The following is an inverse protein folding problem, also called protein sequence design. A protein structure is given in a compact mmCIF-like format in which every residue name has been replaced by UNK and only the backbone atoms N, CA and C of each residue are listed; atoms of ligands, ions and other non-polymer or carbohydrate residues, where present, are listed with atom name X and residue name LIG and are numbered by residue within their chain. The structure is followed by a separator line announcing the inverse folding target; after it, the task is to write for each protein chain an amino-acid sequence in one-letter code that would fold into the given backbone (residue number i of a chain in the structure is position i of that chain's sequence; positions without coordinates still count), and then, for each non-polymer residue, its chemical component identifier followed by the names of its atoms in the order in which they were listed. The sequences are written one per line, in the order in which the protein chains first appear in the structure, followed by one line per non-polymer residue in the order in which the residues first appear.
data_IF_897378920496
#
_entry.id   IF_897378920496
#
_cell.length_a   1.000
_cell.length_b   1.000
_cell.length_c   1.000
_cell.angle_alpha   90.00
_cell.angle_beta   90.00
_cell.angle_gamma   90.00
#
_symmetry.space_group_name_H-M   'P 1'
#
loop_
_entity.id
_entity.type
_entity.pdbx_description
1 polymer ?
#
# COMPACT_ATOMS: atom_id res chain seq x y z
N UNK A 1 -57.71 -14.56 2.88
CA UNK A 1 -57.23 -14.31 1.86
C UNK A 1 -56.21 -12.51 2.70
N UNK A 2 -55.13 -13.27 2.62
CA UNK A 2 -53.90 -12.03 3.04
C UNK A 2 -52.81 -12.28 2.26
N UNK A 3 -51.60 -11.32 1.53
CA UNK A 3 -50.67 -11.54 0.24
C UNK A 3 -49.69 -11.57 1.16
N UNK A 4 -48.55 -12.51 0.31
CA UNK A 4 -47.34 -12.36 0.26
C UNK A 4 -46.47 -11.74 1.39
N UNK A 5 -45.44 -13.04 1.75
CA UNK A 5 -44.20 -13.72 1.24
C UNK A 5 -43.68 -13.15 0.15
N UNK A 6 -42.83 -11.68 0.82
CA UNK A 6 -42.03 -11.42 -0.51
C UNK A 6 -40.70 -10.36 0.63
N UNK A 7 -40.18 -10.91 2.02
CA UNK A 7 -39.44 -10.61 2.14
C UNK A 7 -38.40 -11.33 3.05
N UNK A 8 -38.51 -12.52 3.01
CA UNK A 8 -37.74 -13.84 2.39
C UNK A 8 -36.72 -14.35 1.68
N UNK A 9 -36.95 -13.25 0.49
CA UNK A 9 -35.77 -13.62 -0.84
C UNK A 9 -34.70 -13.04 -1.06
N UNK A 10 -34.21 -12.21 0.18
CA UNK A 10 -33.12 -11.18 -0.25
C UNK A 10 -31.55 -12.27 0.02
N UNK A 11 -31.81 -13.74 0.16
CA UNK A 11 -30.92 -14.10 1.13
C UNK A 11 -30.43 -15.61 -0.47
N UNK A 12 -30.42 -14.71 -1.86
CA UNK A 12 -29.67 -15.85 -2.80
C UNK A 12 -28.63 -15.45 -2.95
N UNK A 13 -27.30 -16.29 -3.52
CA UNK A 13 -25.99 -15.96 -3.29
C UNK A 13 -25.00 -15.24 -4.17
N UNK A 14 -23.98 -14.73 -3.45
CA UNK A 14 -23.10 -14.25 -4.89
C UNK A 14 -23.33 -15.15 -6.24
N UNK A 15 -23.36 -14.14 -7.25
CA UNK A 15 -23.93 -14.46 -8.31
C UNK A 15 -22.55 -14.26 -9.36
N UNK A 16 -22.13 -14.81 -10.11
CA UNK A 16 -21.28 -14.56 -11.27
C UNK A 16 -20.51 -13.60 -11.46
N UNK A 17 -21.48 -12.21 -11.35
CA UNK A 17 -21.80 -10.87 -11.96
C UNK A 17 -20.47 -10.63 -10.25
N UNK A 18 -21.06 -10.99 -9.11
CA UNK A 18 -20.55 -10.45 -7.81
C UNK A 18 -19.34 -10.77 -7.59
N UNK A 19 -19.09 -11.92 -8.33
CA UNK A 19 -17.64 -12.61 -8.12
C UNK A 19 -16.41 -12.09 -9.11
N UNK A 20 -17.34 -11.52 -10.02
CA UNK A 20 -15.89 -10.96 -11.38
C UNK A 20 -15.69 -9.37 -10.46
N UNK A 21 -16.94 -8.43 -9.92
CA UNK A 21 -16.43 -7.29 -9.54
C UNK A 21 -16.13 -7.11 -8.32
N UNK A 22 -15.94 -8.15 -7.30
CA UNK A 22 -14.89 -8.89 -6.40
C UNK A 22 -13.26 -8.36 -7.13
N UNK A 23 -13.39 -9.24 -7.70
CA UNK A 23 -12.38 -9.95 -8.56
C UNK A 23 -11.75 -8.55 -8.96
N UNK A 24 -12.15 -7.76 -9.58
CA UNK A 24 -12.01 -6.49 -10.38
C UNK A 24 -11.95 -5.38 -9.62
N UNK A 25 -12.33 -5.44 -7.93
CA UNK A 25 -11.65 -4.44 -6.96
C UNK A 25 -10.55 -4.81 -5.87
N UNK A 26 -10.25 -5.88 -5.95
CA UNK A 26 -9.41 -7.16 -5.56
C UNK A 26 -7.91 -6.52 -6.41
N UNK A 27 -8.44 -6.56 -7.96
CA UNK A 27 -7.07 -5.90 -9.03
C UNK A 27 -7.00 -4.90 -8.88
N UNK A 28 -7.94 -3.39 -8.43
CA UNK A 28 -7.75 -2.16 -8.48
C UNK A 28 -6.70 -1.89 -7.26
N UNK A 29 -7.03 -3.03 -6.05
CA UNK A 29 -6.00 -2.51 -4.54
C UNK A 29 -5.05 -3.29 -4.69
N UNK A 30 -4.85 -4.67 -5.58
CA UNK A 30 -3.16 -4.84 -5.97
C UNK A 30 -2.47 -3.62 -6.84
N UNK A 31 -3.11 -2.89 -7.97
CA UNK A 31 -2.57 -2.30 -8.33
C UNK A 31 -1.97 -0.83 -7.77
N UNK A 32 -2.94 -0.46 -6.69
CA UNK A 32 -2.65 0.36 -5.92
C UNK A 32 -0.94 -0.10 -4.80
N UNK A 33 -1.10 -1.41 -4.32
CA UNK A 33 -0.45 -1.60 -3.88
C UNK A 33 0.96 -1.74 -4.40
N UNK A 34 1.10 -2.20 -5.86
CA UNK A 34 2.07 -2.23 -6.84
C UNK A 34 2.90 -0.51 -7.16
N UNK A 35 1.84 0.46 -7.11
CA UNK A 35 2.34 1.45 -7.63
C UNK A 35 3.10 1.94 -5.91
N UNK A 36 2.61 2.22 -4.72
CA UNK A 36 2.83 2.61 -3.83
C UNK A 36 4.45 1.26 -3.10
N UNK A 37 4.67 -0.04 -3.79
CA UNK A 37 5.45 -0.25 -3.75
C UNK A 37 6.96 0.82 -4.54
N UNK A 38 6.34 0.77 -5.85
CA UNK A 38 7.40 1.54 -6.52
C UNK A 38 8.02 2.94 -5.83
N UNK A 39 7.11 3.53 -4.75
CA UNK A 39 7.33 4.32 -4.16
C UNK A 39 8.22 4.03 -3.48
N UNK A 40 8.58 3.14 -2.77
CA UNK A 40 8.85 2.87 -1.74
C UNK A 40 10.56 2.59 -2.12
N UNK A 41 11.07 1.80 -3.44
CA UNK A 41 11.84 1.42 -4.50
C UNK A 41 12.35 3.18 -4.59
N UNK A 42 11.80 3.85 -5.35
CA UNK A 42 11.97 5.51 -5.32
C UNK A 42 12.73 5.92 -4.21
N UNK A 43 12.44 5.71 -2.87
CA UNK A 43 13.11 6.29 -1.79
C UNK A 43 13.99 5.68 -1.34
N UNK A 44 14.48 4.29 -1.53
CA UNK A 44 15.40 3.72 -1.42
C UNK A 44 16.78 4.25 -2.90
N UNK A 45 16.34 4.79 -4.12
CA UNK A 45 17.08 4.95 -5.08
C UNK A 45 17.64 6.12 -4.57
N UNK A 46 16.69 7.20 -3.69
CA UNK A 46 17.00 8.92 -3.32
C UNK A 46 18.48 8.38 -2.24
N UNK A 47 17.89 7.37 -1.08
CA UNK A 47 18.69 7.26 -0.02
C UNK A 47 20.58 6.67 -0.71
N UNK A 48 20.16 5.70 -1.53
CA UNK A 48 21.47 5.27 -2.15
C UNK A 48 22.34 6.30 -2.46
N UNK A 49 21.52 7.40 -3.43
CA UNK A 49 22.39 8.28 -4.15
C UNK A 49 22.61 9.67 -2.84
N UNK A 50 22.05 9.62 -2.00
CA UNK A 50 22.53 10.38 -0.62
C UNK A 50 23.87 10.29 -0.11
N UNK A 51 24.13 8.58 0.19
CA UNK A 51 25.12 8.11 0.73
C UNK A 51 26.46 8.62 -0.17
N UNK A 52 25.85 8.27 -1.72
CA UNK A 52 27.14 8.89 -2.68
C UNK A 52 27.47 10.05 -2.53
N UNK A 53 26.78 11.21 -2.21
CA UNK A 53 26.79 12.72 -1.84
C UNK A 53 27.57 13.10 -1.07
N UNK A 54 27.39 12.12 0.42
CA UNK A 54 28.30 12.37 1.61
C UNK A 54 29.66 12.93 1.16
N UNK A 55 30.21 14.40 1.36
CA UNK A 55 31.07 15.50 1.31
C UNK A 55 31.87 14.73 2.20
N UNK A 56 32.73 13.54 2.30
CA UNK A 56 33.43 12.96 3.64
C UNK A 56 34.81 14.37 3.80
N UNK A 57 35.26 14.47 2.95
CA UNK A 57 37.27 15.14 2.86
C UNK A 57 36.00 16.48 3.32
N UNK A 58 35.29 17.63 3.37
CA UNK A 58 34.84 18.84 3.84
C UNK A 58 35.01 19.03 5.29
N UNK A 59 35.77 19.41 5.63
CA UNK A 59 35.66 19.29 7.30
C UNK A 59 35.68 20.31 8.24
N UNK A 60 35.30 21.59 7.19
CA UNK A 60 35.32 22.56 7.71
C UNK A 60 33.81 23.23 8.23
N UNK A 61 33.07 23.75 9.32
CA UNK A 61 31.99 24.18 10.00
C UNK A 61 31.02 23.57 8.88
N UNK A 62 30.95 24.18 7.65
CA UNK A 62 29.99 24.21 6.66
C UNK A 62 29.68 22.85 6.51
N UNK A 63 30.93 21.72 6.19
CA UNK A 63 30.67 20.46 6.10
C UNK A 63 30.55 20.15 6.92
N UNK A 64 30.23 20.08 8.22
CA UNK A 64 29.80 19.65 9.40
C UNK A 64 27.98 19.90 8.88
N UNK A 65 27.67 20.89 9.19
CA UNK A 65 26.56 21.25 8.90
C UNK A 65 25.56 20.68 7.77
N UNK A 66 26.50 20.52 6.86
CA UNK A 66 25.82 20.28 5.66
C UNK A 66 25.23 18.53 6.12
N UNK A 67 26.56 17.92 6.39
CA UNK A 67 26.34 16.13 6.39
C UNK A 67 25.33 15.97 7.51
N UNK A 68 25.15 16.96 8.79
CA UNK A 68 23.84 16.90 9.93
C UNK A 68 23.10 16.97 9.30
N UNK A 69 22.69 18.31 8.30
CA UNK A 69 21.13 18.24 7.93
C UNK A 69 21.03 17.07 6.28
N UNK A 70 22.33 16.16 5.76
CA UNK A 70 22.06 15.09 4.88
C UNK A 70 21.43 14.03 5.86
N UNK A 71 21.93 14.12 7.38
CA UNK A 71 21.45 12.90 7.71
C UNK A 71 20.12 13.27 8.97
N UNK A 72 20.21 14.27 8.53
CA UNK A 72 18.28 14.70 9.44
C UNK A 72 17.19 14.05 7.63
N UNK A 73 17.84 14.75 6.88
CA UNK A 73 16.91 14.07 5.61
C UNK A 73 16.84 12.44 5.17
N UNK A 74 17.89 12.03 5.46
CA UNK A 74 17.81 10.23 5.31
C UNK A 74 16.93 9.69 5.98
N UNK A 75 17.23 10.59 7.39
CA UNK A 75 16.33 10.13 8.26
C UNK A 75 14.80 9.54 8.06
N UNK A 76 14.72 11.19 8.10
CA UNK A 76 13.13 11.64 7.02
C UNK A 76 12.44 10.41 5.95
N UNK A 77 13.12 10.31 5.25
CA UNK A 77 13.75 9.19 4.05
C UNK A 77 12.79 7.84 4.48
N UNK A 78 13.81 7.31 5.44
CA UNK A 78 13.77 6.04 5.92
C UNK A 78 12.60 5.78 6.26
N UNK A 79 12.25 6.77 7.61
CA UNK A 79 10.68 6.36 8.05
C UNK A 79 9.44 7.09 7.01
N UNK A 80 10.00 7.48 5.83
CA UNK A 80 8.75 7.48 5.25
C UNK A 80 8.63 6.29 3.87
N UNK A 81 10.04 5.35 3.82
CA UNK A 81 10.16 4.83 2.85
C UNK A 81 9.26 3.52 3.91
N UNK A 82 9.55 3.12 5.04
CA UNK A 82 9.49 2.25 5.94
C UNK A 82 7.80 2.27 6.13
N UNK A 83 7.59 3.47 6.14
CA UNK A 83 5.81 3.53 6.29
C UNK A 83 5.20 3.18 4.71
N UNK A 84 5.63 3.46 3.47
CA UNK A 84 5.21 2.70 2.69
C UNK A 84 5.05 1.04 2.50
N UNK A 85 6.15 0.57 3.00
CA UNK A 85 6.27 -0.53 3.33
C UNK A 85 5.00 -1.05 3.73
N UNK A 86 4.91 -0.81 5.20
CA UNK A 86 3.95 -0.94 6.21
C UNK A 86 2.54 -0.85 4.91
N UNK A 87 2.37 0.58 4.47
CA UNK A 87 0.94 0.67 3.90
C UNK A 87 0.75 -0.28 2.66
N UNK A 88 2.09 -0.89 1.60
CA UNK A 88 2.28 -2.30 1.16
C UNK A 88 1.30 -3.96 1.78
N UNK A 89 2.13 -3.91 2.60
CA UNK A 89 1.24 -5.10 3.03
C UNK A 89 0.26 -4.65 3.73
N UNK A 90 -0.64 -4.02 4.42
CA UNK A 90 -2.02 -3.64 4.76
C UNK A 90 -2.64 -3.76 3.46
N UNK A 91 -2.61 -2.75 2.67
CA UNK A 91 -3.37 -2.41 1.18
C UNK A 91 -3.42 -4.43 0.63
N UNK A 92 -2.17 -4.91 0.48
CA UNK A 92 -2.14 -6.75 -0.03
C UNK A 92 -2.89 -7.27 0.57
N UNK A 93 -2.98 -7.52 2.15
CA UNK A 93 -3.91 -8.00 3.00
C UNK A 93 -5.19 -7.66 2.70
N UNK A 94 -5.43 -6.32 2.68
CA UNK A 94 -6.88 -6.03 2.15
C UNK A 94 -7.35 -6.49 0.68
N UNK A 95 -6.58 -6.34 -0.01
CA UNK A 95 -6.99 -7.31 -1.43
C UNK A 95 -7.80 -8.40 -1.31
N UNK A 96 -6.78 -9.18 -0.56
CA UNK A 96 -6.75 -10.73 -0.10
C UNK A 96 -8.37 -11.03 0.68
N UNK A 97 -8.36 -10.10 1.21
CA UNK A 97 -9.99 -9.93 2.22
C UNK A 97 -11.25 -9.62 1.49
N UNK A 98 -10.67 -8.74 0.11
CA UNK A 98 -12.13 -8.30 -0.25
C UNK A 98 -12.63 -9.66 -1.43
N UNK A 99 -11.34 -10.18 -1.62
CA UNK A 99 -11.65 -11.88 -2.26
C UNK A 99 -11.97 -12.76 -1.60
N UNK A 100 -12.07 -12.89 -0.23
CA UNK A 100 -11.89 -13.99 0.27
C UNK A 100 -13.52 -13.76 1.28
N UNK A 101 -13.80 -12.54 1.42
CA UNK A 101 -15.30 -12.08 2.53
C UNK A 101 -16.50 -12.36 0.96
N UNK A 102 -16.51 -12.58 -0.82
CA UNK A 102 -17.09 -12.75 -1.59
C UNK A 102 -16.79 -14.15 -1.57
N UNK A 103 -16.03 -15.61 -1.04
CA UNK A 103 -16.53 -16.29 -1.46
C UNK A 103 -16.87 -17.04 0.01
N UNK A 104 -17.35 -16.71 1.04
CA UNK A 104 -17.91 -16.74 2.67
C UNK A 104 -19.92 -16.20 1.92
N UNK A 105 -19.68 -15.58 1.30
CA UNK A 105 -21.50 -15.40 1.35
C UNK A 105 -22.43 -16.27 0.11
N UNK A 106 -21.18 -16.89 -0.27
CA UNK A 106 -21.72 -18.04 -1.73
C UNK A 106 -21.87 -19.81 -1.55
N UNK A 107 -21.58 -19.89 0.27
CA UNK A 107 -21.53 -21.42 0.59
C UNK A 107 -22.61 -21.48 1.59
#
# INVERSE_FOLDING_TARGET
MRPGSACSAAIFGVTAADAVECASRSYEVQQLAARVARCADEADAVLAALGRLELQTWQSPAGRAYRLTLSLQAAALRRSRDALLDAVAVVRRHAQNVTLSSGRLGS
#
